data_IF_540101192649
#
_entry.id   IF_540101192649
#
_cell.length_a   1.000
_cell.length_b   1.000
_cell.length_c   1.000
_cell.angle_alpha   90.00
_cell.angle_beta   90.00
_cell.angle_gamma   90.00
#
_symmetry.space_group_name_H-M   'P 1'
#
loop_
_entity.id
_entity.type
_entity.pdbx_description
1 polymer ?
#
# COMPACT_ATOMS: atom_id res chain seq x y z
N UNK A 1 -36.01 9.69 -2.79
CA UNK A 1 -34.53 9.70 -1.77
C UNK A 1 -33.92 8.52 -2.65
N UNK A 2 -34.36 7.42 -3.54
CA UNK A 2 -33.36 6.64 -3.81
C UNK A 2 -32.18 6.90 -5.08
N UNK A 3 -32.64 7.62 -6.08
CA UNK A 3 -32.18 8.15 -7.24
C UNK A 3 -30.56 9.17 -6.54
N UNK A 4 -30.89 9.99 -5.76
CA UNK A 4 -29.36 10.43 -5.05
C UNK A 4 -28.42 9.58 -4.41
N UNK A 5 -29.21 8.70 -3.63
CA UNK A 5 -28.18 7.72 -2.92
C UNK A 5 -27.07 6.69 -4.16
N UNK A 6 -27.71 6.53 -5.31
CA UNK A 6 -27.30 6.21 -6.84
C UNK A 6 -26.01 7.04 -7.32
N UNK A 7 -26.24 8.16 -7.38
CA UNK A 7 -25.89 9.20 -8.00
C UNK A 7 -24.34 9.10 -7.23
N UNK A 8 -24.87 9.37 -6.00
CA UNK A 8 -23.41 9.86 -4.83
C UNK A 8 -22.68 8.26 -4.98
N UNK A 9 -22.64 6.81 -4.98
CA UNK A 9 -22.06 5.53 -5.09
C UNK A 9 -21.50 5.81 -6.02
N UNK A 10 -22.09 6.21 -7.40
CA UNK A 10 -21.36 6.61 -8.93
C UNK A 10 -20.02 7.19 -8.86
N UNK A 11 -20.62 8.38 -8.20
CA UNK A 11 -19.42 9.66 -7.99
C UNK A 11 -18.36 8.92 -7.01
N UNK A 12 -18.71 8.27 -5.87
CA UNK A 12 -17.85 7.85 -5.10
C UNK A 12 -16.72 6.63 -5.72
N UNK A 13 -17.65 5.83 -6.68
CA UNK A 13 -16.97 4.90 -7.22
C UNK A 13 -15.82 5.33 -8.26
N UNK A 14 -16.42 6.47 -9.45
CA UNK A 14 -15.59 6.78 -10.26
C UNK A 14 -14.23 7.46 -9.60
N UNK A 15 -14.54 8.55 -8.69
CA UNK A 15 -13.21 9.30 -7.57
C UNK A 15 -12.27 8.27 -7.02
N UNK A 16 -12.66 7.12 -6.51
CA UNK A 16 -11.52 5.75 -6.23
C UNK A 16 -11.30 5.24 -7.07
N UNK A 17 -11.90 4.52 -7.92
CA UNK A 17 -11.46 3.85 -9.16
C UNK A 17 -10.03 5.25 -9.60
N UNK A 18 -10.59 6.61 -9.86
CA UNK A 18 -9.17 7.52 -10.53
C UNK A 18 -8.28 7.58 -9.35
N UNK A 19 -8.32 7.35 -8.01
CA UNK A 19 -7.25 7.81 -7.42
C UNK A 19 -6.37 6.33 -7.34
N UNK A 20 -7.24 5.41 -7.29
CA UNK A 20 -6.59 3.99 -6.88
C UNK A 20 -5.41 3.90 -7.89
N UNK A 21 -5.81 4.29 -9.29
CA UNK A 21 -5.23 3.84 -10.41
C UNK A 21 -3.83 5.23 -10.53
N UNK A 22 -4.35 6.40 -10.01
CA UNK A 22 -3.14 6.93 -9.96
C UNK A 22 -1.77 6.86 -9.45
N UNK A 23 -2.19 6.16 -8.09
CA UNK A 23 -1.13 5.77 -6.85
C UNK A 23 -0.47 4.68 -6.89
N UNK A 24 -1.47 3.63 -7.10
CA UNK A 24 -0.90 1.92 -7.22
C UNK A 24 -0.44 1.29 -8.47
N UNK A 25 -0.56 2.57 -9.89
CA UNK A 25 -0.12 2.11 -10.99
C UNK A 25 0.82 2.97 -11.94
N UNK A 26 1.64 3.84 -11.47
CA UNK A 26 2.23 5.30 -11.73
C UNK A 26 3.57 4.74 -12.73
N UNK A 27 4.14 3.80 -12.08
CA UNK A 27 5.55 3.69 -11.96
C UNK A 27 5.95 1.94 -12.74
N UNK A 28 6.84 2.03 -14.07
CA UNK A 28 6.47 1.31 -15.26
C UNK A 28 7.99 0.26 -14.86
N UNK A 29 8.32 0.82 -13.81
CA UNK A 29 9.65 -0.40 -13.34
C UNK A 29 10.18 -0.30 -11.78
N UNK A 30 10.48 -1.45 -11.25
CA UNK A 30 10.14 -1.32 -9.51
C UNK A 30 11.92 -1.24 -8.97
N UNK A 31 12.70 -1.37 -10.20
CA UNK A 31 14.02 -1.28 -9.72
C UNK A 31 14.72 0.35 -10.00
N UNK A 32 13.97 0.95 -10.57
CA UNK A 32 14.42 2.49 -11.13
C UNK A 32 13.91 3.41 -10.25
N UNK A 33 12.99 3.05 -9.21
CA UNK A 33 12.18 3.72 -7.65
C UNK A 33 13.53 3.60 -7.14
N UNK A 34 14.05 2.35 -6.70
CA UNK A 34 14.39 1.64 -5.46
C UNK A 34 16.34 2.50 -5.67
N UNK A 35 16.46 3.39 -6.70
CA UNK A 35 17.80 4.26 -6.63
C UNK A 35 17.73 5.67 -6.21
N UNK A 36 16.37 5.71 -6.16
CA UNK A 36 16.20 7.49 -5.08
C UNK A 36 16.11 7.49 -4.03
N UNK A 37 16.63 8.03 -3.01
CA UNK A 37 16.21 8.26 -1.94
C UNK A 37 15.56 7.48 -0.51
N UNK A 38 16.34 6.96 -0.11
CA UNK A 38 16.08 6.17 0.83
C UNK A 38 14.51 5.17 0.92
N UNK A 39 13.96 4.83 -0.03
CA UNK A 39 12.82 4.04 -0.55
C UNK A 39 13.38 2.24 0.11
N UNK A 40 12.49 2.00 0.49
CA UNK A 40 12.93 0.47 0.91
C UNK A 40 11.35 -0.57 0.22
N UNK A 41 11.55 -2.02 -0.20
CA UNK A 41 10.36 -2.82 -0.09
C UNK A 41 10.24 -3.15 1.76
N UNK A 42 8.57 -3.21 1.44
CA UNK A 42 8.37 -3.84 2.44
C UNK A 42 8.68 -4.97 3.34
N UNK A 43 9.50 -5.74 2.01
CA UNK A 43 9.71 -6.84 2.47
C UNK A 43 11.54 -7.04 2.70
N UNK A 44 11.98 -6.02 2.10
CA UNK A 44 13.24 -5.89 2.75
C UNK A 44 13.10 -4.84 4.31
N UNK A 45 12.13 -4.42 4.73
CA UNK A 45 12.68 -3.21 5.88
C UNK A 45 12.38 -3.92 6.92
N UNK A 46 13.50 -3.43 7.77
CA UNK A 46 13.89 -3.68 9.38
C UNK A 46 12.31 -3.02 10.19
N UNK A 47 12.12 -3.66 11.66
CA UNK A 47 11.64 -3.18 12.07
C UNK A 47 11.62 -1.64 12.39
N UNK A 48 10.57 -0.78 12.33
CA UNK A 48 10.66 0.79 12.63
C UNK A 48 9.63 1.29 11.95
N UNK A 49 9.52 2.82 12.04
CA UNK A 49 8.46 3.51 11.44
C UNK A 49 8.78 4.10 9.99
N UNK A 50 7.85 3.48 8.96
CA UNK A 50 8.06 4.05 7.40
C UNK A 50 6.54 4.92 6.99
N UNK A 51 6.68 5.75 6.18
CA UNK A 51 5.80 6.16 5.01
C UNK A 51 5.57 5.25 3.94
N UNK A 52 4.67 4.77 3.82
CA UNK A 52 4.12 4.04 2.45
C UNK A 52 4.03 5.44 1.84
N UNK A 53 4.59 4.52 0.20
CA UNK A 53 4.46 5.34 -0.93
C UNK A 53 3.84 5.05 -1.66
N UNK A 54 3.52 3.98 -2.25
CA UNK A 54 3.12 3.30 -3.45
C UNK A 54 3.21 1.28 -3.49
N UNK A 55 1.73 0.71 -4.21
CA UNK A 55 2.04 -0.46 -4.44
C UNK A 55 2.37 -0.61 -5.93
N UNK A 56 3.01 -1.72 -6.75
CA UNK A 56 2.61 -2.53 -7.69
C UNK A 56 1.47 -3.46 -7.75
N UNK A 57 0.57 -3.05 -8.24
CA UNK A 57 -0.33 -4.05 -7.48
C UNK A 57 -1.32 -3.97 -8.79
N UNK A 58 -1.87 -4.83 -8.97
CA UNK A 58 -3.69 -5.11 -10.31
C UNK A 58 -4.59 -4.48 -9.26
N UNK A 59 -5.75 -3.76 -9.89
CA UNK A 59 -7.08 -3.25 -9.79
C UNK A 59 -7.17 -3.49 -7.92
N UNK A 60 -7.73 -4.60 -8.37
CA UNK A 60 -8.27 -6.37 -7.04
C UNK A 60 -7.35 -5.60 -5.59
N UNK A 61 -5.91 -5.84 -5.66
CA UNK A 61 -4.97 -6.14 -4.69
C UNK A 61 -5.10 -4.52 -4.21
N UNK A 62 -5.11 -3.69 -5.02
CA UNK A 62 -4.98 -1.99 -4.81
C UNK A 62 -6.48 -1.53 -4.06
N UNK A 63 -7.77 -2.11 -4.00
CA UNK A 63 -8.43 -2.26 -3.48
C UNK A 63 -8.32 -2.82 -2.27
N UNK A 64 -8.14 -3.90 -2.07
CA UNK A 64 -7.97 -4.15 -0.67
C UNK A 64 -6.67 -4.17 0.09
N UNK A 65 -5.60 -3.46 -0.25
CA UNK A 65 -4.48 -2.68 0.26
C UNK A 65 -5.50 -1.29 0.87
N UNK A 66 -6.01 -0.52 0.33
CA UNK A 66 -6.68 0.52 0.93
C UNK A 66 -7.75 -0.11 1.88
N UNK A 67 -8.71 -0.97 1.77
CA UNK A 67 -9.25 -1.81 2.88
C UNK A 67 -8.46 -1.58 4.13
N UNK A 68 -7.18 -2.16 3.66
CA UNK A 68 -6.67 -2.48 5.17
C UNK A 68 -5.84 -1.38 5.51
N UNK A 69 -5.85 -0.13 5.25
CA UNK A 69 -5.63 1.02 5.59
C UNK A 69 -4.07 1.67 5.19
N UNK A 70 -3.74 1.23 3.96
CA UNK A 70 -3.13 1.25 3.25
C UNK A 70 -3.24 2.81 1.82
N UNK A 71 -2.87 3.76 2.36
CA UNK A 71 -3.05 5.16 2.38
C UNK A 71 -1.92 5.64 1.71
N UNK A 72 -1.69 5.47 0.58
CA UNK A 72 0.18 6.81 0.31
C UNK A 72 0.05 8.22 0.80
N UNK A 73 0.96 8.07 1.45
CA UNK A 73 1.65 9.43 2.43
C UNK A 73 1.51 9.38 3.68
N UNK A 74 -0.16 7.93 4.23
CA UNK A 74 0.38 7.56 5.90
C UNK A 74 1.65 6.85 5.89
N UNK A 75 1.65 6.62 7.41
CA UNK A 75 2.86 6.12 8.65
C UNK A 75 2.06 4.58 8.30
N UNK A 76 3.31 3.64 8.75
CA UNK A 76 3.00 2.24 9.47
C UNK A 76 4.10 1.61 10.14
N UNK A 77 4.25 1.04 10.68
CA UNK A 77 5.11 0.67 11.55
C UNK A 77 5.16 -0.75 11.38
N UNK A 78 6.54 -1.02 10.74
CA UNK A 78 6.91 -2.68 10.72
C UNK A 78 7.21 -3.17 12.33
N UNK A 79 6.64 -4.30 12.62
CA UNK A 79 6.70 -4.82 13.80
C UNK A 79 8.10 -5.65 13.75
N UNK A 80 8.15 -6.62 12.96
CA UNK A 80 8.43 -7.64 12.33
C UNK A 80 8.68 -8.39 11.05
N UNK A 81 10.03 -8.60 10.75
CA UNK A 81 10.04 -9.13 9.45
C UNK A 81 10.82 -10.81 9.79
N UNK A 82 10.29 -11.66 8.82
CA UNK A 82 10.44 -12.86 8.84
C UNK A 82 11.14 -13.62 7.51
N UNK A 83 11.78 -12.57 6.94
CA UNK A 83 12.53 -12.64 5.96
C UNK A 83 11.99 -13.57 4.75
N UNK A 84 12.65 -14.28 3.85
CA UNK A 84 12.71 -14.47 2.26
C UNK A 84 11.40 -15.22 1.97
N UNK A 85 10.96 -15.93 2.64
CA UNK A 85 9.85 -17.03 2.70
C UNK A 85 8.60 -16.70 3.74
N UNK A 86 8.99 -15.45 4.63
CA UNK A 86 7.95 -15.01 5.17
C UNK A 86 6.85 -14.38 5.65
N UNK A 87 6.18 -13.53 6.40
CA UNK A 87 5.63 -13.29 6.39
C UNK A 87 6.28 -11.44 7.41
N UNK A 88 6.16 -10.83 6.34
CA UNK A 88 6.41 -8.75 7.11
C UNK A 88 5.07 -8.57 8.25
N UNK A 89 4.75 -8.40 9.39
CA UNK A 89 4.32 -8.11 10.65
C UNK A 89 3.80 -6.39 10.46
N UNK A 90 3.05 -5.61 10.40
CA UNK A 90 3.10 -4.44 10.54
C UNK A 90 1.94 -4.04 11.26
N UNK A 91 1.82 -2.82 11.97
CA UNK A 91 0.91 -2.28 12.16
C UNK A 91 0.57 -0.61 11.09
N UNK A 92 -0.78 -0.84 11.21
CA UNK A 92 -1.72 0.38 10.50
C UNK A 92 -2.26 0.65 11.02
N UNK A 93 -2.70 2.04 11.73
CA UNK A 93 -3.40 2.64 12.93
C UNK A 93 -3.24 2.00 13.97
N UNK A 94 -4.71 1.36 14.20
CA UNK A 94 -4.62 0.04 15.31
C UNK A 94 -4.68 -1.08 15.39
N UNK A 95 -4.67 -1.33 13.60
CA UNK A 95 -4.46 -2.60 13.27
C UNK A 95 -3.35 -3.41 13.34
N UNK A 96 -3.18 -4.52 13.63
CA UNK A 96 -1.85 -5.17 12.94
C UNK A 96 -2.09 -6.44 12.17
N UNK A 97 -1.52 -6.45 10.74
CA UNK A 97 -1.44 -7.06 9.93
C UNK A 97 -0.39 -7.80 9.41
N UNK A 98 -0.52 -9.09 9.22
CA UNK A 98 0.42 -9.87 8.24
C UNK A 98 0.39 -10.01 7.02
N UNK A 99 1.36 -9.36 5.90
CA UNK A 99 1.51 -9.72 4.69
C UNK A 99 2.29 -10.86 4.18
N UNK A 100 2.04 -11.59 3.27
CA UNK A 100 2.97 -12.14 2.88
C UNK A 100 4.40 -11.66 2.00
N UNK A 101 5.37 -12.62 1.95
CA UNK A 101 6.45 -11.89 1.23
C UNK A 101 5.50 -11.44 0.15
N UNK A 102 5.20 -12.22 -1.09
CA UNK A 102 4.75 -11.88 -2.42
C UNK A 102 4.33 -10.60 -1.95
N UNK A 103 3.20 -10.24 -0.82
CA UNK A 103 2.50 -8.75 -1.01
C UNK A 103 3.37 -8.01 -0.68
N UNK A 104 4.20 -7.96 0.60
CA UNK A 104 4.96 -6.94 1.26
C UNK A 104 6.40 -6.39 -0.03
N UNK A 105 6.82 -7.43 -0.96
CA UNK A 105 7.56 -7.00 -2.13
C UNK A 105 7.07 -5.92 -3.52
N UNK A 106 5.60 -6.09 -3.25
CA UNK A 106 5.74 -5.12 -4.07
C UNK A 106 5.03 -3.65 -3.73
N UNK A 107 5.18 -3.27 -2.21
CA UNK A 107 4.81 -2.30 -1.33
C UNK A 107 6.27 -1.66 -0.91
N UNK A 108 6.41 -0.02 -1.41
CA UNK A 108 7.20 0.72 -1.49
C UNK A 108 7.23 1.61 -0.48
N UNK A 109 7.94 1.68 0.51
CA UNK A 109 7.93 2.27 1.85
C UNK A 109 9.44 3.39 1.84
N UNK A 110 9.26 4.49 2.63
CA UNK A 110 10.34 5.16 2.49
C UNK A 110 10.58 5.95 4.74
N UNK A 111 11.50 5.03 5.07
CA UNK A 111 11.64 5.61 6.52
C UNK A 111 12.17 7.45 6.90
N UNK A 112 11.36 7.00 7.86
CA UNK A 112 11.26 8.23 8.49
C UNK A 112 12.64 8.88 9.12
#
# INVERSE_FOLDING_TARGET
MKYLKKIIKLIYRYWHERWVKAHFQKYKSFNDCLKYNGMAKLSDAVPGVYRFITAYCDGKLAYRLLEMGFVPGEYLTVIENTGLKGSTMIKIKDSKIALSNKIADKILLKKK
#
